data_IF_019308943486
#
_entry.id   IF_019308943486
#
_cell.length_a   1.000
_cell.length_b   1.000
_cell.length_c   1.000
_cell.angle_alpha   90.00
_cell.angle_beta   90.00
_cell.angle_gamma   90.00
#
_symmetry.space_group_name_H-M   'P 1'
#
loop_
_entity.id
_entity.type
_entity.pdbx_description
1 polymer ?
#
# COMPACT_ATOMS: atom_id res chain seq x y z
N UNK A 1 21.83 1.76 -40.14
CA UNK A 1 20.26 2.42 -40.41
C UNK A 1 19.66 2.38 -38.93
N UNK A 2 19.73 3.70 -38.31
CA UNK A 2 19.53 4.47 -37.35
C UNK A 2 17.84 3.88 -36.78
N UNK A 3 17.85 3.24 -35.65
CA UNK A 3 16.38 3.12 -35.41
C UNK A 3 15.95 4.67 -34.79
N UNK A 4 15.09 5.26 -35.57
CA UNK A 4 14.33 5.99 -35.52
C UNK A 4 13.07 5.82 -35.26
N UNK A 5 12.53 6.28 -34.41
CA UNK A 5 10.98 6.03 -33.48
C UNK A 5 11.30 4.93 -32.70
N UNK A 6 12.06 4.22 -31.66
CA UNK A 6 11.75 4.02 -30.23
C UNK A 6 11.52 4.78 -29.56
N UNK A 7 10.07 4.72 -28.82
CA UNK A 7 9.55 6.15 -28.48
C UNK A 7 10.36 5.98 -26.51
N UNK A 8 10.20 7.20 -25.44
CA UNK A 8 10.56 7.19 -24.78
C UNK A 8 10.94 5.52 -23.92
N UNK A 9 12.11 5.59 -23.39
CA UNK A 9 12.15 4.48 -22.14
C UNK A 9 10.82 4.64 -21.44
N UNK A 10 10.70 3.44 -20.80
CA UNK A 10 9.41 4.25 -19.54
C UNK A 10 9.85 4.49 -18.70
N UNK A 11 11.02 4.08 -18.09
CA UNK A 11 11.91 4.59 -16.55
C UNK A 11 12.21 6.23 -17.03
N UNK A 12 12.07 6.83 -18.25
CA UNK A 12 12.40 8.27 -18.41
C UNK A 12 11.05 8.87 -19.44
N UNK A 13 9.72 8.67 -18.93
CA UNK A 13 9.03 8.63 -19.29
C UNK A 13 8.09 9.59 -18.22
N UNK A 14 7.19 10.98 -17.61
CA UNK A 14 6.94 10.89 -16.42
C UNK A 14 5.76 10.49 -16.97
N UNK A 15 4.85 10.79 -17.89
CA UNK A 15 3.53 9.85 -17.99
C UNK A 15 2.95 8.74 -18.51
N UNK A 16 4.09 7.89 -17.83
CA UNK A 16 3.95 6.71 -17.82
C UNK A 16 4.12 6.21 -16.27
N UNK A 17 3.48 6.66 -15.43
CA UNK A 17 3.83 6.23 -13.84
C UNK A 17 3.01 4.64 -13.55
N UNK A 18 2.45 3.84 -14.66
CA UNK A 18 2.76 2.46 -14.63
C UNK A 18 1.65 1.91 -15.90
N UNK A 19 1.94 0.35 -15.76
CA UNK A 19 1.41 -0.58 -16.98
C UNK A 19 0.60 -1.56 -15.87
N UNK A 20 -0.46 -1.54 -16.20
CA UNK A 20 -1.33 -2.52 -15.85
C UNK A 20 -1.24 -2.72 -14.10
N UNK A 21 -0.78 -1.60 -13.49
CA UNK A 21 -1.63 -1.47 -12.22
C UNK A 21 -2.67 -1.11 -11.99
N UNK A 22 -3.40 -1.54 -10.41
CA UNK A 22 -4.49 -1.28 -10.49
C UNK A 22 -4.68 -0.13 -9.87
N UNK A 23 -5.57 0.67 -9.78
CA UNK A 23 -6.15 1.67 -9.14
C UNK A 23 -6.02 1.32 -7.38
N UNK A 24 -5.65 2.78 -6.75
CA UNK A 24 -5.13 2.45 -5.25
C UNK A 24 -6.88 2.75 -4.58
N UNK A 25 -6.92 1.77 -3.33
CA UNK A 25 -7.80 1.89 -2.32
C UNK A 25 -7.30 1.26 -1.39
N UNK A 26 -8.20 1.09 -0.35
CA UNK A 26 -8.04 1.13 1.07
C UNK A 26 -6.76 -0.42 1.55
N UNK A 27 -5.93 -0.48 2.15
CA UNK A 27 -5.43 -1.47 2.13
C UNK A 27 -6.59 -2.80 2.92
N UNK A 28 -6.91 -3.21 2.28
CA UNK A 28 -7.94 -5.06 2.26
C UNK A 28 -7.50 -6.28 2.36
N UNK A 29 -7.31 -6.82 3.31
CA UNK A 29 -7.11 -8.32 3.25
C UNK A 29 -8.57 -9.00 3.83
N UNK A 30 -9.12 -10.20 2.58
CA UNK A 30 -10.40 -10.89 2.96
C UNK A 30 -10.32 -11.75 4.00
N UNK A 31 -10.85 -11.99 4.66
CA UNK A 31 -10.93 -13.29 5.65
C UNK A 31 -12.07 -13.73 5.45
N UNK A 32 -12.22 -15.33 5.84
CA UNK A 32 -13.11 -16.18 5.20
C UNK A 32 -14.79 -16.10 6.63
N UNK A 33 -14.31 -15.91 7.71
CA UNK A 33 -14.94 -15.29 8.65
C UNK A 33 -14.98 -14.11 9.46
N UNK A 34 -16.04 -14.36 10.04
CA UNK A 34 -16.53 -12.96 10.69
C UNK A 34 -15.56 -12.88 12.44
N UNK A 35 -15.10 -14.24 12.98
CA UNK A 35 -13.75 -14.20 13.62
C UNK A 35 -12.76 -13.52 13.67
N UNK A 36 -12.41 -14.13 11.98
CA UNK A 36 -10.89 -13.65 11.59
C UNK A 36 -10.90 -12.53 11.36
N UNK A 37 -11.79 -12.22 10.72
CA UNK A 37 -11.69 -10.15 10.09
C UNK A 37 -11.88 -9.65 11.70
N UNK A 38 -12.38 -10.08 12.90
CA UNK A 38 -12.16 -9.42 14.31
C UNK A 38 -11.07 -9.51 14.70
N UNK A 39 -10.32 -10.75 14.49
CA UNK A 39 -8.79 -11.00 14.79
C UNK A 39 -7.98 -9.83 14.42
N UNK A 40 -8.48 -9.31 13.02
CA UNK A 40 -7.51 -8.51 12.36
C UNK A 40 -6.37 -8.60 11.87
N UNK A 41 -5.79 -9.63 11.63
CA UNK A 41 -4.45 -10.06 11.62
C UNK A 41 -4.28 -10.83 10.23
N UNK A 42 -3.62 -10.03 9.05
CA UNK A 42 -3.57 -10.27 7.71
C UNK A 42 -3.18 -12.04 7.42
N UNK A 43 -2.52 -12.38 8.32
CA UNK A 43 -1.00 -13.14 8.10
C UNK A 43 -2.05 -14.43 8.40
N UNK A 44 -2.93 -14.44 9.40
CA UNK A 44 -3.95 -15.26 9.81
C UNK A 44 -4.85 -15.75 8.42
N UNK A 45 -5.10 -14.76 7.54
CA UNK A 45 -5.94 -15.17 6.52
C UNK A 45 -5.61 -15.95 5.96
N UNK A 46 -6.59 -17.30 5.53
CA UNK A 46 -6.38 -18.22 4.41
C UNK A 46 -6.60 -17.83 2.59
N UNK A 47 -6.58 -16.12 2.42
CA UNK A 47 -6.91 -15.39 1.17
C UNK A 47 -5.50 -14.89 1.32
N UNK A 48 -4.67 -14.94 2.20
CA UNK A 48 -3.29 -13.67 2.59
C UNK A 48 -2.29 -14.62 2.39
N UNK A 49 -1.05 -14.44 1.42
CA UNK A 49 0.21 -15.06 1.32
C UNK A 49 1.15 -13.92 1.38
N UNK A 50 2.50 -14.05 2.17
CA UNK A 50 3.49 -13.30 2.23
C UNK A 50 4.59 -14.34 1.29
N UNK A 51 5.07 -13.23 0.06
CA UNK A 51 6.15 -14.04 0.09
C UNK A 51 7.50 -12.89 0.02
N UNK A 52 7.54 -12.63 1.42
CA UNK A 52 8.82 -11.90 2.00
C UNK A 52 9.92 -13.30 1.92
N UNK A 53 11.25 -13.15 2.48
CA UNK A 53 12.05 -14.09 2.50
C UNK A 53 13.23 -13.85 1.45
N UNK A 54 14.07 -15.52 1.13
CA UNK A 54 15.06 -15.43 0.18
C UNK A 54 14.63 -15.15 -0.82
N UNK A 55 15.06 -13.96 -1.74
CA UNK A 55 15.18 -14.49 -3.08
C UNK A 55 16.07 -14.54 -4.46
N UNK A 56 16.47 -15.11 -5.39
CA UNK A 56 18.17 -15.24 -5.98
C UNK A 56 17.40 -13.31 -6.50
N UNK A 57 19.11 -12.96 -6.92
CA UNK A 57 19.25 -11.38 -7.47
C UNK A 57 20.41 -11.54 -7.27
N UNK A 58 20.44 -10.71 -8.84
CA UNK A 58 21.35 -10.00 -9.46
C UNK A 58 21.65 -8.87 -9.93
N UNK A 59 22.50 -8.46 -9.28
CA UNK A 59 23.10 -6.76 -9.63
C UNK A 59 23.46 -6.00 -10.50
N UNK A 60 24.08 -5.78 -10.88
CA UNK A 60 24.40 -4.68 -12.48
C UNK A 60 24.38 -2.91 -12.12
N UNK A 61 25.81 -2.18 -12.71
CA UNK A 61 26.21 -1.01 -12.40
C UNK A 61 24.97 -0.49 -13.66
N UNK A 62 25.07 -1.16 -14.70
CA UNK A 62 23.92 -0.26 -15.71
C UNK A 62 23.03 -0.80 -16.38
N UNK A 63 21.64 -0.29 -16.61
CA UNK A 63 20.89 -0.90 -17.95
C UNK A 63 21.23 -2.19 -18.76
N UNK A 64 22.22 -1.90 -19.51
CA UNK A 64 22.64 -2.18 -20.77
C UNK A 64 23.48 -3.83 -20.36
N UNK A 65 23.26 -3.57 -19.24
CA UNK A 65 24.76 -5.29 -18.20
C UNK A 65 23.36 -5.83 -17.53
N UNK A 66 22.20 -5.47 -17.23
CA UNK A 66 21.13 -5.92 -17.17
C UNK A 66 20.89 -7.80 -17.91
N UNK A 67 20.81 -8.63 -17.21
CA UNK A 67 20.53 -10.07 -17.85
C UNK A 67 18.99 -10.36 -18.09
N UNK A 68 19.17 -10.11 -19.55
CA UNK A 68 18.72 -9.81 -20.32
C UNK A 68 17.61 -11.67 -20.79
N UNK A 69 16.27 -11.33 -20.91
CA UNK A 69 15.41 -12.75 -20.64
C UNK A 69 15.59 -13.11 -19.72
N UNK A 70 15.90 -12.87 -18.67
CA UNK A 70 15.94 -13.48 -16.79
C UNK A 70 14.55 -13.59 -16.41
N UNK A 71 13.53 -12.94 -17.14
CA UNK A 71 11.96 -13.39 -17.11
C UNK A 71 11.59 -14.56 -17.26
N UNK A 72 12.33 -15.25 -18.03
CA UNK A 72 11.41 -16.41 -18.91
C UNK A 72 11.78 -17.57 -17.72
N UNK A 73 10.21 -18.29 -17.79
CA UNK A 73 10.06 -19.78 -16.86
C UNK A 73 11.47 -20.57 -17.58
N UNK A 74 11.43 -21.07 -16.61
CA UNK A 74 12.86 -22.01 -16.68
C UNK A 74 14.45 -21.53 -16.80
N UNK A 75 14.71 -20.35 -16.87
CA UNK A 75 15.85 -19.60 -16.29
C UNK A 75 16.64 -20.16 -15.72
N UNK A 76 17.71 -19.77 -15.80
CA UNK A 76 18.72 -20.65 -14.74
C UNK A 76 19.27 -19.55 -14.47
N UNK A 77 18.71 -19.33 -12.97
CA UNK A 77 19.52 -18.76 -12.38
C UNK A 77 20.26 -19.22 -10.92
N UNK A 78 20.53 -20.32 -11.09
CA UNK A 78 21.67 -21.19 -9.69
C UNK A 78 22.48 -20.59 -9.42
N UNK A 79 23.14 -19.50 -10.44
CA UNK A 79 24.49 -18.99 -10.26
C UNK A 79 24.35 -17.58 -9.62
N UNK A 80 22.99 -17.17 -9.30
CA UNK A 80 22.46 -15.76 -8.56
C UNK A 80 22.97 -16.04 -7.81
N UNK A 81 23.10 -15.12 -6.17
CA UNK A 81 23.31 -14.64 -5.40
C UNK A 81 21.87 -14.59 -4.64
N UNK A 82 21.82 -14.79 -3.29
CA UNK A 82 20.10 -15.05 -2.49
C UNK A 82 20.29 -13.38 -1.62
N UNK A 83 19.17 -12.63 -1.69
CA UNK A 83 18.72 -11.41 -0.76
C UNK A 83 17.42 -11.54 0.01
N UNK A 84 17.44 -11.08 0.76
CA UNK A 84 16.41 -10.72 1.77
C UNK A 84 15.21 -9.95 1.01
N UNK A 85 14.33 -10.52 1.24
CA UNK A 85 12.71 -9.59 0.44
C UNK A 85 11.80 -9.43 1.87
N UNK A 86 11.73 -8.50 2.41
CA UNK A 86 11.82 -6.76 1.75
C UNK A 86 13.49 -6.51 2.31
N UNK A 87 14.45 -5.66 1.65
CA UNK A 87 15.29 -4.84 1.86
C UNK A 87 15.68 -3.93 0.81
N UNK A 88 16.87 -2.84 1.38
CA UNK A 88 17.82 -2.00 0.55
C UNK A 88 19.06 -2.80 0.18
N UNK A 89 19.46 -2.93 -1.40
CA UNK A 89 20.14 -3.65 -1.66
C UNK A 89 21.55 -2.96 -0.88
N UNK A 90 21.82 -1.82 -1.24
CA UNK A 90 23.26 -1.38 -0.39
C UNK A 90 23.43 -1.72 0.49
N UNK A 91 22.28 -1.81 1.97
CA UNK A 91 22.27 -2.43 3.06
C UNK A 91 22.84 -4.09 3.18
N UNK A 92 22.24 -4.99 2.12
CA UNK A 92 23.26 -6.13 1.54
C UNK A 92 24.48 -6.14 0.41
N UNK A 93 24.82 -4.89 0.87
CA UNK A 93 26.45 -4.96 0.22
C UNK A 93 26.99 -4.74 -1.63
N UNK A 94 25.61 -4.65 -2.28
CA UNK A 94 25.73 -4.51 -3.92
C UNK A 94 26.13 -3.20 -4.29
N UNK A 95 25.78 -2.59 -3.52
CA UNK A 95 26.32 -0.64 -3.64
C UNK A 95 26.39 0.19 -2.81
N UNK A 96 26.98 1.77 -3.26
CA UNK A 96 26.85 2.69 -2.14
C UNK A 96 25.53 3.48 -1.92
N UNK A 97 25.22 3.53 -0.24
CA UNK A 97 24.23 4.46 0.16
C UNK A 97 24.41 5.72 -0.06
N UNK A 98 24.08 6.61 -0.84
CA UNK A 98 24.24 8.06 -1.46
C UNK A 98 23.43 9.00 -0.18
N UNK A 99 24.04 9.81 0.92
CA UNK A 99 23.39 11.01 1.54
C UNK A 99 23.45 12.14 0.68
N UNK A 100 22.26 12.66 -0.10
CA UNK A 100 22.32 14.40 -0.19
C UNK A 100 20.71 14.72 -0.15
N UNK A 101 21.07 15.93 0.53
CA UNK A 101 20.30 17.23 1.11
C UNK A 101 19.49 17.42 -0.39
N UNK A 102 19.57 18.60 -1.18
CA UNK A 102 19.67 19.27 -1.84
C UNK A 102 19.52 18.59 -3.07
N UNK A 103 20.78 18.48 -3.35
CA UNK A 103 21.39 17.84 -4.98
C UNK A 103 20.81 16.74 -5.45
N UNK A 104 20.39 16.52 -6.63
CA UNK A 104 20.41 15.11 -7.04
C UNK A 104 21.20 14.18 -6.77
N UNK A 105 20.68 12.98 -6.57
CA UNK A 105 22.08 12.09 -6.51
C UNK A 105 22.91 11.50 -7.06
N UNK A 106 22.15 12.42 -8.66
CA UNK A 106 22.66 12.02 -10.00
C UNK A 106 23.50 12.95 -10.60
N UNK A 107 24.42 12.76 -11.60
CA UNK A 107 24.56 14.05 -12.68
C UNK A 107 24.65 13.64 -14.04
N UNK A 108 24.73 14.72 -15.13
CA UNK A 108 24.23 15.90 -15.02
C UNK A 108 22.43 15.27 -14.78
N UNK A 109 21.83 16.20 -14.27
CA UNK A 109 20.32 16.41 -13.88
C UNK A 109 19.58 17.03 -15.26
N UNK A 110 19.38 15.77 -16.23
CA UNK A 110 18.54 16.42 -17.68
C UNK A 110 17.20 16.16 -17.76
N UNK A 111 16.02 16.45 -16.88
CA UNK A 111 14.30 15.68 -16.96
C UNK A 111 13.97 15.31 -18.42
N UNK A 112 13.76 14.48 -18.33
CA UNK A 112 13.15 13.15 -17.96
C UNK A 112 13.98 11.77 -17.93
N UNK A 113 16.03 12.61 -18.17
CA UNK A 113 16.14 11.34 -18.78
C UNK A 113 17.25 11.27 -17.06
N UNK A 114 18.03 9.80 -16.69
CA UNK A 114 18.37 9.16 -15.99
C UNK A 114 19.84 8.67 -16.19
N UNK A 115 20.95 8.81 -15.41
CA UNK A 115 22.45 7.95 -15.94
C UNK A 115 22.27 7.11 -16.47
N UNK A 116 22.71 6.79 -17.81
CA UNK A 116 22.65 5.67 -18.48
C UNK A 116 24.15 4.79 -18.08
N UNK A 117 25.30 5.76 -17.53
CA UNK A 117 26.73 5.24 -17.07
C UNK A 117 26.63 4.62 -15.58
N UNK A 118 25.37 4.96 -14.95
CA UNK A 118 25.64 4.47 -13.95
C UNK A 118 23.86 4.91 -12.91
N UNK A 119 23.10 3.62 -13.50
CA UNK A 119 21.75 3.64 -13.30
C UNK A 119 21.74 1.89 -12.37
N UNK A 120 22.17 1.38 -11.07
CA UNK A 120 22.37 0.16 -10.56
C UNK A 120 20.67 -0.07 -11.50
N UNK A 121 20.75 -1.96 -11.54
CA UNK A 121 19.66 -2.30 -11.71
C UNK A 121 19.72 -3.78 -10.82
N UNK A 122 18.83 -4.20 -9.88
CA UNK A 122 18.24 -5.34 -9.35
C UNK A 122 17.44 -6.21 -10.10
N UNK A 123 17.50 -7.50 -10.28
CA UNK A 123 16.68 -8.31 -10.83
C UNK A 123 16.66 -9.49 -10.08
N UNK A 124 15.44 -9.48 -9.83
CA UNK A 124 14.97 -10.56 -8.56
C UNK A 124 14.30 -11.89 -9.47
N UNK A 125 14.25 -12.99 -8.57
CA UNK A 125 13.69 -13.82 -8.90
C UNK A 125 13.06 -14.61 -7.59
N UNK A 126 11.69 -15.01 -7.77
CA UNK A 126 11.01 -16.36 -6.58
C UNK A 126 10.61 -17.14 -7.14
N UNK A 127 9.83 -17.73 -6.65
CA UNK A 127 9.41 -19.20 -7.07
C UNK A 127 8.47 -18.99 -5.79
N UNK A 128 7.00 -19.63 -6.06
CA UNK A 128 5.87 -19.71 -5.06
C UNK A 128 4.76 -20.61 -6.29
N UNK A 129 3.65 -21.72 -5.02
CA UNK A 129 2.76 -22.06 -5.16
C UNK A 129 1.59 -21.86 -4.53
N UNK A 130 0.49 -21.45 -5.04
CA UNK A 130 -0.72 -21.19 -4.78
C UNK A 130 -1.68 -22.40 -3.57
N UNK A 131 -2.05 -22.33 -2.37
CA UNK A 131 -3.02 -22.85 -2.16
C UNK A 131 -3.90 -23.79 -2.69
N UNK A 132 -4.26 -24.91 -2.90
CA UNK A 132 -5.62 -25.10 -3.33
C UNK A 132 -7.00 -24.27 -3.04
N UNK A 133 -7.32 -23.85 -2.13
CA UNK A 133 -8.26 -23.27 -1.77
C UNK A 133 -8.49 -21.75 -2.96
N UNK A 134 -7.40 -21.59 -3.53
CA UNK A 134 -7.35 -19.85 -4.30
C UNK A 134 -7.74 -20.58 -5.47
N UNK A 135 -8.35 -21.94 -6.26
CA UNK A 135 -8.78 -22.34 -7.19
C UNK A 135 -9.98 -21.14 -7.96
N UNK A 136 -9.67 -21.12 -9.06
CA UNK A 136 -10.31 -20.40 -9.45
C UNK A 136 -11.13 -18.71 -8.64
N UNK A 137 -10.14 -18.37 -8.07
CA UNK A 137 -10.25 -16.71 -7.38
C UNK A 137 -9.46 -15.79 -8.25
N UNK A 138 -9.53 -14.70 -8.08
CA UNK A 138 -8.77 -13.12 -8.74
C UNK A 138 -7.60 -13.41 -7.30
N UNK A 139 -5.95 -13.20 -8.50
CA UNK A 139 -5.12 -13.41 -7.27
C UNK A 139 -4.37 -12.52 -7.60
N UNK A 140 -4.24 -11.47 -6.65
CA UNK A 140 -3.76 -9.84 -6.78
C UNK A 140 -2.05 -10.23 -6.04
N UNK A 141 -0.80 -9.60 -6.72
CA UNK A 141 0.53 -9.56 -6.05
C UNK A 141 0.51 -7.83 -5.52
N UNK A 142 0.86 -7.54 -4.18
CA UNK A 142 1.33 -6.11 -3.58
C UNK A 142 2.32 -5.73 -3.16
N UNK A 143 2.97 -4.64 -4.06
CA UNK A 143 4.51 -4.75 -3.20
C UNK A 143 4.10 -3.29 -2.54
N UNK A 144 4.06 -3.40 -1.58
CA UNK A 144 4.27 -2.29 -0.26
C UNK A 144 5.27 -1.31 -0.91
N UNK A 145 6.19 -1.22 -1.81
CA UNK A 145 7.50 -0.68 -1.64
C UNK A 145 8.35 -1.26 -2.53
N UNK A 146 8.56 -0.20 -3.34
CA UNK A 146 9.86 -0.74 -4.64
C UNK A 146 10.47 0.83 -4.62
N UNK A 147 11.75 0.84 -4.63
CA UNK A 147 12.67 2.38 -4.76
C UNK A 147 13.25 1.99 -6.23
N UNK A 148 13.23 2.85 -7.36
CA UNK A 148 12.59 3.80 -7.35
C UNK A 148 11.15 3.05 -8.44
N UNK A 149 11.37 2.39 -9.47
CA UNK A 149 10.84 1.67 -10.17
C UNK A 149 10.96 0.31 -10.59
N UNK A 150 10.07 0.14 -11.04
CA UNK A 150 10.47 -1.80 -11.78
C UNK A 150 9.04 -2.33 -12.64
N UNK A 151 9.42 -3.19 -13.42
CA UNK A 151 9.25 -4.26 -14.57
C UNK A 151 8.40 -5.66 -13.34
N UNK A 152 7.31 -6.37 -13.91
CA UNK A 152 7.26 -7.12 -13.19
C UNK A 152 6.75 -8.43 -14.28
N UNK A 153 7.26 -9.45 -14.02
CA UNK A 153 6.68 -10.57 -15.11
C UNK A 153 6.53 -11.81 -14.16
N UNK A 154 5.45 -12.56 -14.69
CA UNK A 154 4.83 -13.87 -14.39
C UNK A 154 5.50 -14.94 -14.91
N UNK A 155 5.94 -15.94 -14.65
CA UNK A 155 5.97 -16.98 -15.66
C UNK A 155 6.56 -17.12 -16.97
N UNK A 156 6.78 -15.87 -17.27
CA UNK A 156 7.49 -15.44 -18.90
C UNK A 156 6.82 -14.36 -18.74
N UNK A 157 5.51 -13.50 -18.94
CA UNK A 157 4.79 -12.73 -19.25
C UNK A 157 5.25 -11.90 -18.35
N UNK A 158 5.00 -10.70 -19.12
CA UNK A 158 5.00 -9.47 -18.35
C UNK A 158 3.21 -8.59 -17.98
N UNK A 159 3.31 -8.90 -16.61
CA UNK A 159 2.02 -7.87 -16.04
C UNK A 159 2.13 -6.96 -15.61
N UNK A 160 3.33 -5.68 -15.73
CA UNK A 160 2.99 -4.40 -15.82
C UNK A 160 4.77 -3.49 -15.14
N UNK A 161 4.24 -2.65 -14.76
CA UNK A 161 5.47 -1.49 -14.85
C UNK A 161 4.36 -0.46 -13.60
N UNK A 162 5.60 0.19 -12.56
CA UNK A 162 5.63 1.10 -11.80
C UNK A 162 6.50 1.95 -11.25
N UNK A 163 5.59 3.29 -10.79
CA UNK A 163 6.67 4.26 -10.49
C UNK A 163 6.09 4.55 -8.91
N UNK A 164 6.71 5.71 -8.68
CA UNK A 164 6.35 6.11 -6.59
C UNK A 164 6.65 4.72 -6.10
N UNK A 165 8.04 4.86 -5.31
CA UNK A 165 8.07 4.44 -4.23
C UNK A 165 7.66 4.16 -3.19
N UNK A 166 6.96 4.85 -2.75
CA UNK A 166 6.28 4.98 -1.21
C UNK A 166 4.48 4.82 -1.18
N UNK A 167 4.32 4.34 -2.29
CA UNK A 167 2.80 3.95 -1.86
C UNK A 167 2.61 2.42 -2.67
N UNK A 168 1.78 1.65 -2.54
CA UNK A 168 1.69 -0.01 -3.34
C UNK A 168 1.65 0.45 -4.54
N UNK A 169 1.68 -0.71 -5.12
CA UNK A 169 1.87 -1.57 -6.49
C UNK A 169 1.25 -2.53 -6.24
N UNK A 170 0.11 -2.59 -6.83
CA UNK A 170 -0.65 -4.07 -7.05
C UNK A 170 -1.33 -4.16 -8.73
N UNK A 171 -1.45 -5.25 -8.72
CA UNK A 171 -1.12 -5.99 -10.03
C UNK A 171 -1.95 -7.60 -10.15
N UNK A 172 -2.68 -7.61 -10.93
CA UNK A 172 -3.71 -8.85 -11.21
C UNK A 172 -2.73 -10.13 -12.15
N UNK A 173 -2.96 -11.22 -11.49
CA UNK A 173 -1.51 -12.18 -11.43
C UNK A 173 -2.39 -13.33 -12.64
N UNK A 174 -3.85 -13.11 -12.01
CA UNK A 174 -4.92 -14.30 -12.53
C UNK A 174 -4.49 -14.77 -13.52
N UNK A 175 -4.36 -13.93 -14.50
CA UNK A 175 -4.64 -14.55 -16.46
C UNK A 175 -3.21 -15.21 -16.40
N UNK A 176 -2.26 -15.23 -15.99
CA UNK A 176 -1.05 -15.56 -15.95
C UNK A 176 -0.30 -16.70 -15.16
N UNK A 177 -1.06 -17.01 -14.18
CA UNK A 177 -1.03 -18.11 -13.11
C UNK A 177 -0.31 -19.49 -13.74
N UNK A 178 -0.16 -20.54 -13.37
CA UNK A 178 0.08 -21.75 -13.64
C UNK A 178 -0.38 -22.62 -12.47
N UNK A 179 -0.83 -24.04 -12.87
CA UNK A 179 -0.80 -25.18 -12.03
C UNK A 179 0.67 -25.27 -11.64
N UNK A 180 -0.09 -25.57 -9.71
CA UNK A 180 1.58 -25.58 -9.42
C UNK A 180 2.17 -24.48 -9.20
N UNK A 181 3.31 -24.79 -9.86
CA UNK A 181 4.66 -23.64 -9.52
C UNK A 181 4.44 -22.68 -10.40
N UNK A 182 4.94 -21.41 -9.58
CA UNK A 182 4.58 -20.18 -10.45
C UNK A 182 5.81 -19.52 -10.52
N UNK A 183 6.65 -18.90 -11.53
CA UNK A 183 8.06 -18.01 -11.31
C UNK A 183 7.82 -16.14 -11.42
N UNK A 184 8.14 -15.78 -10.66
CA UNK A 184 7.91 -14.43 -10.20
C UNK A 184 9.37 -13.78 -10.47
N UNK A 185 9.51 -12.43 -11.48
CA UNK A 185 10.51 -12.03 -11.91
C UNK A 185 10.62 -10.24 -11.68
N UNK A 186 11.15 -9.77 -11.43
CA UNK A 186 11.11 -8.20 -10.88
C UNK A 186 12.26 -7.96 -10.77
N UNK A 187 12.13 -6.44 -12.24
CA UNK A 187 13.35 -5.61 -12.63
C UNK A 187 13.43 -4.36 -11.74
N UNK A 188 14.16 -4.21 -10.75
CA UNK A 188 14.15 -2.64 -10.16
C UNK A 188 15.24 -2.02 -10.74
N UNK A 189 14.84 -0.54 -11.20
CA UNK A 189 15.94 0.14 -11.27
C UNK A 189 15.98 0.97 -9.97
N UNK A 190 17.52 1.51 -10.30
CA UNK A 190 17.58 2.64 -8.76
C UNK A 190 16.98 4.04 -8.88
N UNK A 191 17.29 4.27 -10.41
CA UNK A 191 17.00 5.62 -11.13
C UNK A 191 15.61 5.58 -11.91
N UNK A 192 14.57 6.41 -11.95
CA UNK A 192 13.86 7.06 -13.10
C UNK A 192 13.41 8.15 -13.07
N UNK A 193 12.30 8.95 -13.90
CA UNK A 193 11.98 10.16 -13.86
C UNK A 193 11.32 10.37 -12.77
N UNK A 194 10.69 9.55 -11.75
CA UNK A 194 10.14 10.11 -10.72
C UNK A 194 11.11 10.43 -9.63
N UNK A 195 12.08 10.06 -9.73
CA UNK A 195 13.76 10.37 -8.99
C UNK A 195 13.98 12.11 -8.92
N UNK A 196 13.40 12.41 -10.11
CA UNK A 196 13.33 14.06 -10.06
C UNK A 196 12.70 14.80 -9.04
N UNK A 197 11.31 13.93 -8.45
CA UNK A 197 10.48 14.19 -7.44
C UNK A 197 10.19 13.26 -6.14
N UNK A 198 11.04 12.70 -6.34
CA UNK A 198 11.49 11.76 -4.77
C UNK A 198 13.10 12.12 -4.02
N UNK A 199 12.99 14.10 -4.01
CA UNK A 199 14.24 14.32 -4.04
C UNK A 199 14.23 15.06 -2.37
N UNK A 200 13.84 13.86 -1.55
CA UNK A 200 13.90 13.92 -0.12
C UNK A 200 15.53 14.44 0.38
N UNK A 201 15.53 14.73 1.69
CA UNK A 201 16.74 15.00 2.30
C UNK A 201 17.03 13.82 2.92
N UNK A 202 17.04 13.05 2.24
CA UNK A 202 17.47 11.12 3.04
C UNK A 202 18.77 11.00 2.67
N UNK A 203 18.94 9.09 2.74
CA UNK A 203 19.67 8.32 2.51
C UNK A 203 19.21 8.03 1.12
N UNK A 204 19.50 7.83 -0.03
CA UNK A 204 19.07 7.29 -1.36
C UNK A 204 19.43 6.37 -1.58
N UNK A 205 19.26 5.03 -1.52
CA UNK A 205 18.86 3.62 -1.05
C UNK A 205 17.71 3.40 -2.65
N UNK A 206 17.53 1.57 -2.61
CA UNK A 206 17.08 1.15 -3.56
C UNK A 206 16.55 -0.54 -3.40
N UNK A 207 15.24 -0.81 -4.20
CA UNK A 207 15.47 -2.09 -3.73
C UNK A 207 13.61 -2.56 -3.73
N UNK A 208 13.52 -3.44 -3.35
CA UNK A 208 11.87 -4.19 -2.94
C UNK A 208 12.21 -4.19 -1.15
N UNK A 209 11.70 -2.86 -0.42
CA UNK A 209 12.59 -2.61 0.93
C UNK A 209 11.34 -2.84 1.50
N UNK A 210 10.42 -2.48 1.51
CA UNK A 210 8.78 -3.22 2.06
C UNK A 210 8.51 -4.31 1.77
N UNK A 211 6.81 -4.74 2.23
CA UNK A 211 6.89 -6.27 1.79
C UNK A 211 5.90 -6.71 0.66
N UNK A 212 5.68 -7.74 0.20
CA UNK A 212 5.17 -8.34 -0.89
C UNK A 212 4.76 -9.44 -0.49
N UNK A 213 3.33 -9.49 -0.61
CA UNK A 213 2.32 -10.54 -0.07
C UNK A 213 1.34 -10.58 -1.76
N UNK A 214 0.51 -12.03 -1.35
CA UNK A 214 -0.47 -12.55 -2.26
C UNK A 214 -2.07 -12.25 -1.82
N UNK A 215 -2.86 -11.46 -2.32
CA UNK A 215 -3.84 -12.15 -1.86
C UNK A 215 -4.99 -12.48 -2.89
N UNK A 216 -5.95 -13.19 -2.25
CA UNK A 216 -7.04 -13.95 -3.23
C UNK A 216 -8.76 -13.60 -3.20
N UNK A 217 -9.05 -13.26 -4.00
CA UNK A 217 -10.52 -12.29 -4.28
C UNK A 217 -11.64 -13.06 -4.81
N UNK A 218 -12.46 -13.32 -3.76
CA UNK A 218 -13.76 -14.09 -4.66
C UNK A 218 -14.09 -13.16 -6.32
N UNK A 219 -14.86 -13.79 -6.97
CA UNK A 219 -15.06 -13.22 -8.35
C UNK A 219 -15.96 -12.01 -7.58
N UNK A 220 -16.55 -11.97 -6.79
CA UNK A 220 -17.96 -10.90 -6.40
C UNK A 220 -16.97 -10.57 -5.28
N UNK A 221 -16.01 -9.37 -5.39
CA UNK A 221 -15.69 -8.74 -4.48
C UNK A 221 -15.95 -7.25 -3.93
N UNK A 222 -15.64 -6.99 -2.92
CA UNK A 222 -15.79 -5.48 -2.31
C UNK A 222 -13.92 -5.00 -2.67
N UNK A 223 -14.22 -3.69 -3.97
CA UNK A 223 -12.86 -3.41 -4.00
C UNK A 223 -12.09 -2.70 -3.15
N UNK A 224 -13.06 -1.48 -2.56
CA UNK A 224 -12.97 -0.32 -1.61
C UNK A 224 -13.94 -0.21 -0.27
N UNK A 225 -13.27 0.52 0.28
CA UNK A 225 -14.25 0.98 1.71
C UNK A 225 -13.93 2.20 2.21
N UNK A 226 -14.83 3.05 2.51
CA UNK A 226 -14.67 4.10 2.68
C UNK A 226 -15.51 4.71 4.26
N UNK A 227 -14.76 4.69 5.47
CA UNK A 227 -15.41 4.80 6.47
C UNK A 227 -15.47 6.84 6.72
N UNK A 228 -16.62 7.29 7.24
CA UNK A 228 -16.94 8.92 7.95
C UNK A 228 -17.49 8.56 8.75
N UNK A 229 -17.25 8.96 9.57
CA UNK A 229 -17.75 9.29 11.08
C UNK A 229 -17.77 11.04 11.30
N UNK A 230 -19.37 11.12 11.48
CA UNK A 230 -19.64 12.63 11.77
C UNK A 230 -20.50 12.79 13.48
N UNK A 231 -20.15 13.65 14.10
CA UNK A 231 -20.59 14.14 15.47
C UNK A 231 -21.77 14.73 15.39
N UNK A 232 -22.79 14.21 15.88
CA UNK A 232 -23.94 15.20 16.28
C UNK A 232 -24.39 15.36 17.72
N UNK A 233 -25.19 16.36 17.94
CA UNK A 233 -25.98 16.53 19.29
C UNK A 233 -25.02 16.89 20.49
N UNK A 234 -24.04 17.80 20.40
CA UNK A 234 -23.05 18.33 21.13
C UNK A 234 -22.12 16.86 21.38
N UNK A 235 -21.87 15.43 20.21
CA UNK A 235 -21.20 14.65 20.38
C UNK A 235 -21.58 13.21 20.78
N UNK A 236 -23.10 13.74 21.45
CA UNK A 236 -23.49 12.25 21.93
C UNK A 236 -24.22 11.20 20.89
N UNK A 237 -24.22 12.08 19.38
CA UNK A 237 -24.78 10.89 18.71
C UNK A 237 -23.62 10.97 17.82
N UNK A 238 -23.16 9.80 16.56
CA UNK A 238 -22.46 10.20 15.62
C UNK A 238 -23.01 9.40 14.19
N UNK A 239 -22.96 9.88 12.85
CA UNK A 239 -23.44 9.12 12.17
C UNK A 239 -22.46 8.58 11.32
N UNK A 240 -22.54 7.20 11.38
CA UNK A 240 -21.21 6.35 10.77
C UNK A 240 -22.11 6.30 9.65
N UNK A 241 -21.32 6.49 8.37
CA UNK A 241 -21.16 6.46 6.87
C UNK A 241 -20.09 5.52 6.44
N UNK A 242 -20.56 4.36 5.77
CA UNK A 242 -19.89 3.11 5.20
C UNK A 242 -19.99 3.22 3.41
N UNK A 243 -19.47 3.40 2.90
CA UNK A 243 -19.45 3.48 1.54
C UNK A 243 -18.19 2.59 1.17
N UNK A 244 -18.92 1.51 0.44
CA UNK A 244 -17.96 0.67 -0.55
C UNK A 244 -18.16 0.50 -1.77
N UNK A 245 -17.07 0.05 -2.54
CA UNK A 245 -16.92 -0.38 -3.62
C UNK A 245 -16.90 -1.82 -4.06
N UNK A 246 -18.13 -2.23 -5.01
CA UNK A 246 -18.19 -3.87 -5.25
C UNK A 246 -17.80 -3.60 -6.81
N UNK A 247 -16.80 -5.20 -7.44
CA UNK A 247 -16.48 -5.41 -8.61
C UNK A 247 -17.49 -6.73 -8.90
N UNK A 248 -17.38 -7.00 -9.75
CA UNK A 248 -17.88 -8.66 -10.05
C UNK A 248 -17.15 -8.50 -11.62
N UNK A 249 -16.21 -9.84 -11.76
CA UNK A 249 -15.46 -10.39 -12.71
C UNK A 249 -15.97 -11.84 -13.06
N UNK A 250 -17.28 -12.15 -12.28
CA UNK A 250 -17.58 -13.34 -12.50
C UNK A 250 -18.60 -13.49 -13.74
N UNK A 251 -19.58 -14.46 -13.15
CA UNK A 251 -20.39 -14.29 -13.96
C UNK A 251 -21.76 -13.47 -12.94
N UNK A 252 -22.96 -13.27 -13.70
CA UNK A 252 -24.48 -12.64 -13.49
C UNK A 252 -24.16 -12.62 -11.47
N UNK A 253 -24.27 -11.97 -10.62
CA UNK A 253 -24.27 -12.14 -9.04
C UNK A 253 -26.04 -11.59 -8.82
N UNK A 254 -26.70 -12.34 -8.59
CA UNK A 254 -27.71 -11.54 -8.13
C UNK A 254 -28.27 -12.46 -7.01
N UNK A 255 -29.13 -11.61 -5.80
CA UNK A 255 -29.21 -11.94 -4.41
C UNK A 255 -28.25 -12.38 -3.53
N UNK A 256 -27.26 -11.74 -4.07
CA UNK A 256 -25.98 -10.84 -2.69
C UNK A 256 -26.30 -9.92 -1.62
N UNK A 257 -25.97 -9.95 -0.52
CA UNK A 257 -26.06 -9.40 0.68
C UNK A 257 -24.63 -8.95 1.40
N UNK A 258 -24.78 -7.85 1.53
CA UNK A 258 -23.82 -6.73 1.85
C UNK A 258 -24.48 -7.36 3.35
N UNK A 259 -23.44 -6.99 4.66
CA UNK A 259 -23.36 -6.87 5.86
C UNK A 259 -22.68 -5.69 6.48
N UNK A 260 -22.90 -5.20 7.97
CA UNK A 260 -21.98 -4.65 8.51
C UNK A 260 -22.23 -4.84 9.59
N UNK A 261 -21.21 -4.88 10.88
CA UNK A 261 -20.80 -5.75 12.06
C UNK A 261 -19.84 -4.22 12.82
N UNK A 262 -20.64 -3.48 13.59
CA UNK A 262 -19.67 -3.03 14.44
C UNK A 262 -19.79 -3.26 15.82
N UNK A 263 -18.62 -3.56 16.33
CA UNK A 263 -18.13 -4.17 17.95
C UNK A 263 -17.10 -3.11 18.33
N UNK A 264 -17.40 -3.12 20.27
CA UNK A 264 -16.69 -2.00 21.08
C UNK A 264 -15.32 -2.98 21.33
N UNK A 265 -14.80 -2.56 22.16
CA UNK A 265 -13.61 -3.02 22.25
C UNK A 265 -13.47 -4.22 23.09
N UNK A 266 -14.35 -4.59 23.76
CA UNK A 266 -14.96 -6.07 24.24
C UNK A 266 -15.40 -6.95 23.72
N UNK A 267 -15.71 -6.94 22.40
CA UNK A 267 -16.31 -7.67 21.10
C UNK A 267 -18.37 -7.70 21.00
N UNK A 268 -18.43 -6.17 22.19
CA UNK A 268 -19.59 -6.38 22.36
C UNK A 268 -20.14 -5.56 20.90
N UNK A 269 -21.47 -6.07 20.38
CA UNK A 269 -22.14 -5.68 19.34
C UNK A 269 -22.69 -3.97 19.60
N UNK A 270 -22.50 -3.02 19.03
CA UNK A 270 -22.81 -1.64 18.87
C UNK A 270 -24.26 -1.16 18.19
N UNK A 271 -24.22 -2.14 17.10
CA UNK A 271 -25.43 -1.66 16.36
C UNK A 271 -26.36 -2.65 16.78
N UNK A 272 -27.63 -2.04 17.61
CA UNK A 272 -29.08 -2.93 17.60
C UNK A 272 -29.32 -4.04 16.39
N UNK A 273 -28.91 -3.78 15.17
CA UNK A 273 -29.24 -4.93 14.08
C UNK A 273 -28.21 -4.98 13.25
N UNK A 274 -27.71 -5.90 13.01
CA UNK A 274 -26.84 -5.95 11.88
C UNK A 274 -27.69 -5.54 10.64
N UNK A 275 -26.72 -4.73 9.49
CA UNK A 275 -26.94 -3.84 8.45
C UNK A 275 -27.22 -5.12 7.47
N UNK A 276 -27.93 -5.13 6.62
CA UNK A 276 -28.32 -6.22 5.21
C UNK A 276 -29.02 -5.07 4.29
N UNK A 277 -28.43 -5.38 3.08
CA UNK A 277 -28.66 -4.62 1.77
C UNK A 277 -28.99 -5.54 0.09
N UNK A 278 -29.33 -6.05 -0.21
CA UNK A 278 -29.33 -6.99 -1.24
C UNK A 278 -28.25 -6.28 -2.41
N UNK A 279 -27.63 -6.74 -3.09
CA UNK A 279 -27.16 -6.04 -4.07
C UNK A 279 -27.18 -7.21 -5.13
N UNK A 280 -27.19 -6.73 -6.77
CA UNK A 280 -27.35 -7.40 -7.64
C UNK A 280 -25.88 -7.21 -8.90
N UNK A 281 -24.90 -7.36 -9.00
CA UNK A 281 -23.69 -7.00 -9.78
C UNK A 281 -24.09 -7.70 -11.07
N UNK A 282 -23.99 -7.03 -12.52
CA UNK A 282 -23.73 -7.86 -13.73
C UNK A 282 -22.23 -8.43 -13.78
N UNK A 283 -21.84 -8.70 -14.55
CA UNK A 283 -20.53 -9.09 -14.98
C UNK A 283 -20.19 -7.84 -15.86
N UNK A 284 -18.53 -8.01 -15.06
CA UNK A 284 -17.54 -6.24 -15.20
C UNK A 284 -18.07 -4.95 -14.52
N UNK A 285 -19.25 -5.47 -13.67
CA UNK A 285 -19.67 -3.90 -12.86
C UNK A 285 -18.43 -3.98 -11.48
N UNK A 286 -18.45 -2.51 -11.26
CA UNK A 286 -18.36 -1.80 -10.11
C UNK A 286 -19.07 -0.84 -9.47
N UNK A 287 -19.79 -1.13 -9.25
CA UNK A 287 -21.02 -0.52 -7.73
C UNK A 287 -20.90 0.15 -7.23
N UNK A 288 -21.49 1.31 -6.51
CA UNK A 288 -21.18 1.63 -4.83
C UNK A 288 -22.56 1.49 -4.48
N UNK A 289 -22.20 1.37 -2.91
CA UNK A 289 -22.81 1.37 -2.02
C UNK A 289 -22.98 2.32 -0.74
N UNK A 290 -23.83 3.13 -0.43
CA UNK A 290 -23.47 3.95 0.93
C UNK A 290 -24.70 3.55 2.00
N UNK A 291 -24.25 2.99 3.29
CA UNK A 291 -24.99 2.78 4.22
C UNK A 291 -24.83 3.50 5.29
N UNK A 292 -25.97 3.96 6.15
CA UNK A 292 -25.65 5.18 7.43
C UNK A 292 -26.09 4.35 8.63
N UNK A 293 -25.18 4.50 9.64
CA UNK A 293 -25.60 3.63 11.13
C UNK A 293 -26.12 4.81 12.03
N UNK A 294 -26.69 5.16 13.18
CA UNK A 294 -27.06 5.93 13.89
C UNK A 294 -26.15 5.25 15.19
N UNK A 295 -24.78 5.70 15.89
CA UNK A 295 -24.50 5.31 17.35
C UNK A 295 -24.53 6.33 18.28
N UNK A 296 -25.40 5.74 19.18
CA UNK A 296 -25.83 6.40 20.05
C UNK A 296 -24.54 6.67 21.30
N UNK A 297 -24.30 7.63 22.22
CA UNK A 297 -22.90 7.81 23.06
C UNK A 297 -22.06 6.97 22.47
N UNK A 298 -21.52 7.00 21.71
CA UNK A 298 -20.21 7.08 20.89
C UNK A 298 -18.56 7.42 21.47
N UNK A 299 -17.91 6.28 22.15
CA UNK A 299 -16.68 6.71 22.67
C UNK A 299 -15.65 7.20 21.78
N UNK A 300 -15.48 8.74 22.01
CA UNK A 300 -14.46 9.23 21.11
C UNK A 300 -13.34 9.30 21.00
N UNK A 301 -12.83 9.25 20.28
CA UNK A 301 -11.04 8.99 19.66
C UNK A 301 -10.00 10.10 19.71
N UNK A 302 -9.30 10.16 20.05
CA UNK A 302 -8.30 11.01 20.46
C UNK A 302 -7.07 10.78 20.56
N UNK A 303 -5.91 11.53 20.49
CA UNK A 303 -4.41 11.47 21.31
C UNK A 303 -4.41 10.91 23.19
N UNK A 304 -5.20 11.42 23.57
CA UNK A 304 -5.42 11.16 24.73
C UNK A 304 -5.98 9.75 25.09
N UNK A 305 -7.44 9.50 24.37
CA UNK A 305 -8.36 8.20 25.09
C UNK A 305 -8.42 7.68 23.41
N UNK A 306 -7.14 6.77 22.74
CA UNK A 306 -7.43 6.10 21.41
C UNK A 306 -8.48 4.87 21.65
N UNK A 307 -9.45 5.36 21.84
CA UNK A 307 -10.41 4.29 21.75
C UNK A 307 -10.98 4.08 19.72
N UNK A 308 -10.62 2.70 20.04
CA UNK A 308 -11.78 2.07 18.44
C UNK A 308 -12.10 0.80 18.62
N UNK A 309 -13.33 1.39 18.09
CA UNK A 309 -14.33 0.23 17.59
C UNK A 309 -13.60 -0.35 16.40
N UNK A 310 -14.44 -1.44 16.02
CA UNK A 310 -14.12 -2.69 14.83
C UNK A 310 -15.08 -2.82 14.30
N UNK A 311 -14.93 -2.63 12.85
CA UNK A 311 -16.13 -2.49 12.03
C UNK A 311 -15.75 -3.75 11.12
N UNK A 312 -16.94 -4.73 10.69
CA UNK A 312 -16.27 -5.85 9.89
C UNK A 312 -17.42 -5.32 8.53
N UNK A 313 -16.90 -5.51 7.63
CA UNK A 313 -17.80 -5.29 6.18
C UNK A 313 -17.97 -7.02 5.36
N UNK A 314 -19.41 -7.02 5.61
CA UNK A 314 -19.32 -8.70 4.96
C UNK A 314 -19.97 -8.39 3.45
N UNK A 315 -19.64 -9.59 2.68
CA UNK A 315 -20.43 -10.21 1.13
C UNK A 315 -20.65 -11.26 1.60
N UNK A 316 -22.23 -11.32 1.69
CA UNK A 316 -22.51 -13.22 1.76
C UNK A 316 -23.42 -13.19 0.08
N UNK A 317 -22.79 -14.24 -0.75
CA UNK A 317 -23.64 -14.62 -1.83
C UNK A 317 -25.45 -15.43 -1.28
N UNK A 318 -26.16 -15.53 -2.34
CA UNK A 318 -27.05 -15.63 -2.59
C UNK A 318 -28.10 -17.14 -1.74
N UNK A 319 -26.85 -17.85 -1.13
CA UNK A 319 -27.15 -19.18 -0.38
C UNK A 319 -26.84 -18.58 1.15
N UNK A 320 -26.22 -17.73 0.87
CA UNK A 320 -26.10 -16.96 2.78
C UNK A 320 -24.89 -16.88 3.33
N UNK A 321 -24.10 -17.23 2.25
CA UNK A 321 -22.11 -17.81 2.72
C UNK A 321 -21.49 -16.51 2.58
N UNK A 322 -20.57 -16.68 3.45
CA UNK A 322 -19.77 -15.46 3.84
C UNK A 322 -18.44 -15.82 2.40
N UNK A 323 -18.45 -14.76 1.21
CA UNK A 323 -17.53 -14.87 0.59
C UNK A 323 -16.31 -14.28 0.61
N UNK A 324 -16.96 -13.10 1.51
CA UNK A 324 -15.52 -12.23 1.97
C UNK A 324 -16.15 -11.26 2.86
N UNK A 325 -15.41 -11.22 4.15
CA UNK A 325 -15.30 -10.41 5.30
C UNK A 325 -13.72 -9.37 5.44
N UNK A 326 -14.23 -8.24 5.64
CA UNK A 326 -13.25 -7.39 5.77
C UNK A 326 -13.20 -6.89 7.15
N UNK A 327 -11.75 -6.06 7.78
CA UNK A 327 -11.87 -5.83 9.05
C UNK A 327 -11.24 -4.03 8.78
N UNK A 328 -12.02 -2.71 9.65
CA UNK A 328 -12.02 -2.27 9.46
C UNK A 328 -11.67 -1.43 10.91
N UNK A 329 -11.01 -0.40 11.28
CA UNK A 329 -10.53 0.34 12.71
C UNK A 329 -11.62 1.17 12.67
N UNK A 330 -11.98 1.85 13.71
CA UNK A 330 -12.96 2.94 13.46
C UNK A 330 -13.00 4.15 14.68
N UNK A 331 -12.24 4.74 14.69
CA UNK A 331 -12.19 5.74 15.41
C UNK A 331 -13.06 7.12 15.65
N UNK A 332 -14.01 7.17 16.21
CA UNK A 332 -14.96 8.18 16.26
C UNK A 332 -14.21 9.67 16.97
N UNK A 333 -14.50 10.22 15.67
CA UNK A 333 -13.69 12.01 15.82
C UNK A 333 -14.10 12.88 15.19
N UNK A 334 -14.25 14.20 15.44
CA UNK A 334 -14.66 15.22 14.53
C UNK A 334 -13.33 16.15 14.55
N UNK A 335 -12.60 16.33 13.34
CA UNK A 335 -11.66 17.48 12.99
C UNK A 335 -12.60 18.57 12.31
N UNK A 336 -12.16 19.82 12.68
CA UNK A 336 -12.72 21.13 12.16
C UNK A 336 -11.43 22.31 12.56
N UNK A 337 -11.74 23.31 11.57
CA UNK A 337 -10.86 24.58 11.90
C UNK A 337 -12.19 25.60 12.06
N UNK A 338 -12.16 26.18 13.16
CA UNK A 338 -13.31 27.02 13.60
C UNK A 338 -12.31 28.42 14.52
N UNK A 339 -13.03 29.72 13.86
CA UNK A 339 -12.04 30.51 14.36
C UNK A 339 -10.80 30.74 14.32
N UNK A 340 -9.93 30.08 13.43
CA UNK A 340 -8.55 30.07 12.79
C UNK A 340 -8.09 28.84 13.64
N UNK A 341 -8.89 28.07 14.77
CA UNK A 341 -8.20 26.85 15.78
C UNK A 341 -8.27 25.85 14.90
N UNK A 342 -7.73 24.75 15.29
CA UNK A 342 -7.63 22.98 14.63
C UNK A 342 -8.26 22.81 16.12
N UNK A 343 -9.45 22.28 16.09
CA UNK A 343 -10.04 21.04 17.01
C UNK A 343 -10.68 19.82 16.84
N UNK A 344 -10.39 19.09 18.05
CA UNK A 344 -10.51 17.63 17.67
C UNK A 344 -11.74 17.75 19.02
N UNK A 345 -12.88 16.89 18.44
CA UNK A 345 -13.77 16.90 19.20
C UNK A 345 -14.74 17.78 20.24
N UNK A 346 -14.38 19.16 19.24
CA UNK A 346 -14.41 20.42 19.80
C UNK A 346 -13.51 20.71 20.59
N UNK A 347 -12.49 20.70 20.79
CA UNK A 347 -11.43 21.11 21.94
C UNK A 347 -10.29 21.63 20.96
N UNK A 348 -9.61 22.44 21.14
CA UNK A 348 -8.65 22.65 20.63
C UNK A 348 -7.45 22.15 21.00
N UNK A 349 -6.75 22.07 20.00
CA UNK A 349 -5.44 21.03 20.19
C UNK A 349 -4.09 21.49 20.37
N UNK A 350 -3.05 21.52 20.86
CA UNK A 350 -1.86 22.19 20.66
C UNK A 350 -1.18 20.35 20.18
N UNK A 351 -0.48 20.92 18.65
CA UNK A 351 -0.17 19.43 18.30
C UNK A 351 1.20 19.85 18.85
N UNK A 352 1.76 19.25 19.40
CA UNK A 352 3.30 18.39 19.98
C UNK A 352 3.63 17.59 19.21
N UNK A 353 4.01 18.23 17.99
CA UNK A 353 4.53 16.89 16.87
C UNK A 353 5.87 16.69 16.54
N UNK A 354 6.47 15.62 15.97
CA UNK A 354 7.49 15.80 15.33
C UNK A 354 7.45 14.85 13.72
N UNK A 355 8.55 15.60 13.05
CA UNK A 355 8.75 14.69 11.57
C UNK A 355 9.42 13.27 11.90
N UNK A 356 8.87 11.95 11.37
CA UNK A 356 9.26 10.93 10.91
C UNK A 356 9.70 10.52 9.85
N UNK A 357 11.45 10.42 9.64
CA UNK A 357 11.23 9.38 8.28
C UNK A 357 11.25 8.01 9.00
N UNK A 358 11.50 6.98 7.50
CA UNK A 358 11.43 5.54 8.06
C UNK A 358 12.70 5.46 7.76
N UNK A 359 13.62 5.12 8.75
CA UNK A 359 15.02 4.68 8.51
C UNK A 359 15.28 3.90 9.98
N UNK A 360 15.75 2.70 9.36
CA UNK A 360 16.58 2.16 10.45
C UNK A 360 17.94 2.31 10.52
N UNK A 361 19.08 1.93 10.95
CA UNK A 361 20.69 1.82 10.96
C UNK A 361 21.80 0.76 10.50
N UNK A 362 20.58 -0.50 10.20
CA UNK A 362 21.35 -1.63 9.88
C UNK A 362 20.25 -2.08 8.53
N UNK A 363 19.28 -1.70 8.49
CA UNK A 363 18.32 -1.79 7.72
C UNK A 363 17.88 -0.73 6.76
N UNK A 364 18.29 0.27 6.82
CA UNK A 364 17.84 1.31 5.66
C UNK A 364 16.26 1.66 6.04
N UNK A 365 15.78 1.28 4.65
CA UNK A 365 14.39 1.59 4.90
C UNK A 365 13.54 1.01 4.86
N UNK A 366 13.74 -0.52 5.47
CA UNK A 366 12.67 -1.27 5.61
C UNK A 366 13.07 -1.83 7.32
N UNK A 367 11.60 -1.29 7.56
CA UNK A 367 11.48 -0.78 8.87
C UNK A 367 10.55 -2.00 9.66
N UNK A 368 10.98 -2.62 10.99
CA UNK A 368 9.97 -2.92 11.31
C UNK A 368 9.23 -2.90 12.26
N UNK A 369 7.89 -3.74 12.34
CA UNK A 369 7.08 -3.44 13.22
C UNK A 369 7.47 -3.15 15.26
N UNK A 370 8.33 -3.86 15.64
CA UNK A 370 9.17 -3.44 16.68
C UNK A 370 9.84 -1.78 16.95
N UNK A 371 10.37 -1.71 15.35
CA UNK A 371 10.97 -0.34 15.82
C UNK A 371 9.81 0.73 15.26
N UNK A 372 9.06 0.70 14.86
CA UNK A 372 7.89 1.70 14.61
C UNK A 372 6.95 1.88 16.00
N UNK A 373 6.75 0.55 16.82
CA UNK A 373 6.03 0.58 18.16
C UNK A 373 7.23 1.02 19.38
N UNK A 374 8.49 1.01 19.20
CA UNK A 374 9.69 2.00 19.53
C UNK A 374 9.64 3.36 19.66
N UNK A 375 9.58 3.83 18.53
CA UNK A 375 9.25 5.29 17.97
C UNK A 375 8.18 6.01 18.72
N UNK A 376 6.94 5.55 18.64
CA UNK A 376 5.98 5.55 19.20
C UNK A 376 6.19 5.79 20.87
N UNK A 377 5.98 4.75 21.45
CA UNK A 377 6.83 4.48 22.90
C UNK A 377 7.57 5.79 23.32
N UNK A 378 8.62 5.89 22.67
CA UNK A 378 9.64 7.24 22.60
C UNK A 378 9.25 8.65 22.75
N UNK A 379 7.68 9.01 21.52
CA UNK A 379 6.87 10.34 21.63
C UNK A 379 6.33 10.46 22.88
N UNK A 380 5.57 9.06 22.77
CA UNK A 380 4.37 9.36 24.09
C UNK A 380 5.12 9.63 25.34
N UNK A 381 6.13 8.69 25.40
CA UNK A 381 7.12 9.44 26.76
C UNK A 381 7.78 10.40 26.75
N UNK A 382 7.63 11.27 25.88
CA UNK A 382 8.17 12.73 25.78
C UNK A 382 6.90 13.90 25.32
N UNK A 383 5.87 13.57 25.81
CA UNK A 383 4.62 14.31 25.28
C UNK A 383 3.83 14.32 24.34
N UNK A 384 4.97 13.68 23.21
CA UNK A 384 4.36 14.68 21.85
C UNK A 384 3.24 13.19 21.62
N UNK A 385 2.15 13.87 20.22
CA UNK A 385 0.94 13.49 20.69
C UNK A 385 0.48 14.02 18.92
N UNK A 386 1.44 13.93 17.81
CA UNK A 386 1.30 13.87 16.77
C UNK A 386 2.81 13.54 16.13
N UNK A 387 2.92 13.11 14.70
CA UNK A 387 3.65 13.07 13.93
C UNK A 387 3.48 13.28 12.53
N UNK A 388 4.20 13.84 11.87
CA UNK A 388 4.13 13.91 10.26
C UNK A 388 4.93 13.09 9.63
N UNK A 389 4.85 12.52 8.35
CA UNK A 389 4.69 11.40 7.68
C UNK A 389 5.70 11.97 6.60
N UNK A 390 7.42 12.50 7.21
CA UNK A 390 8.11 13.32 6.17
C UNK A 390 8.73 12.43 5.11
N UNK A 391 8.41 12.29 3.99
CA UNK A 391 7.82 13.32 2.76
C UNK A 391 6.99 12.32 1.91
N UNK A 392 6.36 11.46 2.50
CA UNK A 392 5.63 10.44 1.63
C UNK A 392 4.76 9.59 2.95
N UNK A 393 3.79 8.81 2.27
CA UNK A 393 3.27 7.63 2.98
C UNK A 393 4.16 6.75 3.58
N UNK A 394 3.63 7.00 4.98
CA UNK A 394 4.80 5.71 5.49
C UNK A 394 4.16 4.53 5.37
N UNK A 395 4.53 2.69 5.46
CA UNK A 395 4.17 1.62 5.42
C UNK A 395 2.82 1.62 6.45
N UNK A 396 1.61 0.82 5.89
CA UNK A 396 0.07 0.83 6.12
C UNK A 396 0.90 0.76 8.04
N UNK A 397 1.12 -0.64 8.28
CA UNK A 397 1.07 -0.55 9.95
C UNK A 397 1.38 0.75 10.86
N UNK A 398 2.32 1.55 10.14
CA UNK A 398 2.75 2.68 10.91
C UNK A 398 0.95 3.80 11.08
N UNK A 399 0.16 3.64 10.14
CA UNK A 399 -1.64 4.19 10.56
C UNK A 399 -1.93 3.59 11.89
N UNK A 400 -2.16 1.99 11.58
CA UNK A 400 -2.60 0.92 12.62
C UNK A 400 -2.29 1.81 14.22
N UNK A 401 -0.98 1.70 14.09
CA UNK A 401 -0.62 2.26 15.53
C UNK A 401 -0.31 3.30 15.93
N UNK A 402 -0.15 4.21 14.87
CA UNK A 402 -0.52 5.84 15.94
C UNK A 402 -2.44 5.41 15.57
N UNK A 403 -3.47 4.69 15.16
CA UNK A 403 -4.54 4.65 15.88
C UNK A 403 -4.73 4.19 17.00
N UNK A 404 -3.86 2.92 17.23
CA UNK A 404 -3.62 2.22 18.71
C UNK A 404 -3.43 3.16 19.44
N UNK A 405 -2.24 3.29 19.41
CA UNK A 405 -1.55 4.11 20.82
C UNK A 405 -1.72 5.91 20.83
N UNK A 406 -2.73 5.93 19.88
CA UNK A 406 -3.27 7.84 20.04
C UNK A 406 -2.30 8.56 19.70
N UNK A 407 -1.89 8.59 18.26
CA UNK A 407 -1.15 10.20 17.86
C UNK A 407 -1.89 10.48 16.23
N UNK A 408 -1.99 11.74 16.35
CA UNK A 408 -2.06 12.82 15.48
C UNK A 408 -1.28 12.35 13.71
N UNK A 409 -1.74 12.07 13.21
CA UNK A 409 -0.67 11.80 11.90
C UNK A 409 -1.33 12.90 10.85
N UNK A 410 -0.01 13.52 9.94
CA UNK A 410 -0.19 14.39 9.11
C UNK A 410 0.13 13.54 7.77
N UNK A 411 -0.21 12.59 7.25
CA UNK A 411 -0.28 11.71 5.88
C UNK A 411 0.65 13.38 4.88
N UNK A 412 1.18 12.87 4.40
CA UNK A 412 2.23 13.34 2.73
C UNK A 412 2.36 12.94 1.86
N UNK A 413 2.07 13.47 0.76
CA UNK A 413 2.53 12.94 -0.80
C UNK A 413 3.77 12.77 -0.74
N UNK A 414 4.20 11.42 -1.75
CA UNK A 414 5.76 11.46 -1.83
C UNK A 414 5.94 12.26 -3.11
N UNK A 415 6.20 13.63 -3.10
CA UNK A 415 6.62 14.86 -3.97
C UNK A 415 7.28 15.53 -3.35
N UNK A 416 8.40 15.53 -3.40
CA UNK A 416 9.74 16.61 -3.19
C UNK A 416 11.03 16.89 -4.58
N UNK A 417 10.80 18.21 -4.85
CA UNK A 417 11.70 18.47 -6.00
C UNK A 417 13.16 19.74 -5.90
N UNK A 418 13.29 19.12 -4.17
CA UNK A 418 14.50 20.24 -3.75
C UNK A 418 15.35 20.92 -4.75
N UNK A 419 15.86 20.46 -5.52
CA UNK A 419 16.84 20.75 -6.41
C UNK A 419 16.11 21.67 -7.47
N UNK A 420 15.08 21.28 -7.96
CA UNK A 420 14.08 22.22 -8.99
C UNK A 420 12.85 22.95 -8.79
N UNK A 421 13.08 22.92 -7.02
CA UNK A 421 11.82 23.96 -6.93
C UNK A 421 10.22 23.69 -7.73
N UNK A 422 9.59 24.72 -8.19
CA UNK A 422 8.26 24.83 -8.70
C UNK A 422 8.36 24.25 -10.16
N UNK A 423 9.43 23.82 -10.27
CA UNK A 423 9.42 23.44 -12.18
C UNK A 423 8.60 22.74 -12.63
N UNK A 424 8.68 21.11 -11.79
CA UNK A 424 7.92 20.07 -12.46
C UNK A 424 6.56 20.43 -12.10
N UNK A 425 6.53 21.51 -11.00
CA UNK A 425 4.97 21.51 -10.69
C UNK A 425 3.91 22.69 -11.12
N UNK A 426 5.19 22.87 -12.57
CA UNK A 426 4.20 24.09 -13.14
C UNK A 426 4.17 23.29 -14.57
N UNK A 427 4.96 22.08 -14.94
CA UNK A 427 4.99 20.98 -16.34
C UNK A 427 3.72 20.40 -16.48
N UNK A 428 3.20 20.72 -17.11
CA UNK A 428 1.40 19.91 -17.21
C UNK A 428 2.51 18.45 -17.76
N UNK A 429 3.64 18.05 -17.94
CA UNK A 429 4.19 16.70 -18.52
C UNK A 429 4.36 16.14 -17.34
N UNK A 430 4.39 16.61 -16.01
CA UNK A 430 4.49 16.48 -14.90
C UNK A 430 3.00 15.86 -14.02
N UNK A 431 1.92 16.61 -14.00
CA UNK A 431 0.39 16.54 -13.59
C UNK A 431 0.09 15.56 -12.86
N UNK A 432 0.37 14.27 -13.72
CA UNK A 432 -0.10 12.96 -12.98
C UNK A 432 1.14 12.35 -12.28
#
# INVERSE_FOLDING_TARGET
MTNEHAGPLDWENPKLLGRNKLPGHAPLVPFATIEEALSARPEESPYYRSLNGSWRFHWCPRPADRPEGFWAAGFDDAAWDSIAVPSCWQMEGYDTAFYTNIQHPFAPADPPHVPEHFNPVGSYRTTFELPPEWDGREVHIIFEGVQSCFYLWLNGHEVGFSKDSMSPAEFDLTPYLREGGNELAVQVFRWCDASYVEDQDFWRLSGIYRDVYLVSLPAVHIWDVAVRTSLRNDYTRADLQVRVRMRNRGQTASGYRFGLYLVDAAGRRVLEQPVHQLVSLEPGDDAALVVHEMVAQPRLWSAEDPYLYRLVVLLRNHHGDIVEALSERVGFRQVELVDGQMLVNGQAVLLKGVNRHEFDPDHGRTISEASMIQDILIMKRHNLNAVRTSHYPNHPRWYDLCDEYGIYLYDEANIESHAEWDRYTKDPDWRD
#
